data_IF_834668604454
#
_entry.id   IF_834668604454
#
_cell.length_a   1.000
_cell.length_b   1.000
_cell.length_c   1.000
_cell.angle_alpha   90.00
_cell.angle_beta   90.00
_cell.angle_gamma   90.00
#
_symmetry.space_group_name_H-M   'P 1'
#
loop_
_entity.id
_entity.type
_entity.pdbx_description
1 polymer ?
#
# COMPACT_ATOMS: atom_id res chain seq x y z
N UNK A 1 25.85 -8.12 -17.45
CA UNK A 1 25.30 -7.23 -17.62
C UNK A 1 23.67 -7.73 -17.51
N UNK A 2 23.05 -7.14 -15.81
CA UNK A 2 21.60 -7.49 -16.13
C UNK A 2 20.96 -7.56 -16.39
N UNK A 3 19.69 -8.42 -17.29
CA UNK A 3 18.56 -8.10 -18.41
C UNK A 3 17.67 -7.23 -17.82
N UNK A 4 17.69 -6.74 -16.07
CA UNK A 4 16.66 -6.02 -15.55
C UNK A 4 16.86 -4.50 -15.75
N UNK A 5 18.39 -4.02 -16.08
CA UNK A 5 18.76 -2.94 -16.03
C UNK A 5 18.33 -2.06 -17.35
N UNK A 6 17.51 -2.81 -18.70
CA UNK A 6 17.12 -2.07 -19.35
C UNK A 6 15.22 -1.83 -20.15
N UNK A 7 14.74 -2.14 -18.91
CA UNK A 7 13.48 -1.93 -18.61
C UNK A 7 13.31 -0.42 -17.76
N UNK A 8 14.05 0.01 -17.12
CA UNK A 8 14.22 0.90 -16.60
C UNK A 8 14.33 2.53 -17.44
N UNK A 9 15.40 2.23 -18.29
CA UNK A 9 15.79 3.18 -19.10
C UNK A 9 14.54 3.39 -20.19
N UNK A 10 14.11 2.24 -20.95
CA UNK A 10 12.72 2.54 -21.45
C UNK A 10 11.78 3.40 -20.93
N UNK A 11 11.21 3.16 -19.77
CA UNK A 11 9.99 3.89 -19.22
C UNK A 11 10.35 5.89 -19.10
N UNK A 12 12.30 6.16 -19.21
CA UNK A 12 12.57 7.44 -18.47
C UNK A 12 12.57 8.31 -20.15
N UNK A 13 12.10 7.49 -21.03
CA UNK A 13 12.81 8.17 -22.49
C UNK A 13 11.21 9.10 -22.96
N UNK A 14 9.89 7.90 -22.64
CA UNK A 14 8.77 8.51 -22.74
C UNK A 14 8.11 9.80 -22.20
N UNK A 15 9.06 10.39 -21.08
CA UNK A 15 8.63 11.46 -20.05
C UNK A 15 9.05 12.72 -20.47
N UNK A 16 9.89 12.34 -21.22
CA UNK A 16 10.70 13.73 -21.50
C UNK A 16 10.49 14.40 -23.23
N UNK A 17 9.62 13.56 -24.14
CA UNK A 17 9.03 14.07 -24.95
C UNK A 17 8.02 15.17 -25.26
N UNK A 18 6.81 15.00 -24.00
CA UNK A 18 5.93 15.97 -23.82
C UNK A 18 5.68 17.41 -23.68
N UNK A 19 6.82 18.15 -23.98
CA UNK A 19 6.98 19.79 -22.61
C UNK A 19 8.00 20.27 -22.97
N UNK A 20 7.83 20.82 -24.40
CA UNK A 20 8.15 22.41 -24.40
C UNK A 20 7.88 22.92 -25.95
N UNK A 21 7.65 24.30 -26.10
CA UNK A 21 6.96 25.45 -25.06
C UNK A 21 5.79 26.45 -25.84
N UNK A 22 5.35 27.01 -25.14
CA UNK A 22 4.37 28.19 -25.12
C UNK A 22 4.73 28.79 -24.02
N UNK A 23 4.02 30.38 -24.52
CA UNK A 23 3.57 31.36 -23.41
C UNK A 23 4.32 31.76 -22.43
N UNK A 24 4.03 33.39 -22.53
CA UNK A 24 4.71 34.12 -21.32
C UNK A 24 4.07 35.04 -20.81
N UNK A 25 3.79 35.36 -19.89
CA UNK A 25 2.98 36.71 -18.92
C UNK A 25 3.00 36.42 -17.37
N UNK A 26 4.11 37.35 -16.98
CA UNK A 26 4.04 38.59 -16.34
C UNK A 26 3.12 38.88 -15.00
N UNK A 27 2.77 39.49 -13.91
CA UNK A 27 1.75 40.14 -13.39
C UNK A 27 1.07 39.88 -12.15
N UNK A 28 1.92 40.15 -11.27
CA UNK A 28 0.84 40.64 -9.95
C UNK A 28 0.27 39.76 -9.33
N UNK A 29 1.29 39.36 -7.77
CA UNK A 29 0.57 38.94 -6.22
C UNK A 29 -0.24 40.30 -5.58
N UNK A 30 -1.44 40.70 -6.12
CA UNK A 30 -2.16 41.71 -5.00
C UNK A 30 -2.89 40.67 -4.23
N UNK A 31 -3.53 41.07 -2.90
CA UNK A 31 -4.58 41.07 -2.10
C UNK A 31 -5.10 39.74 -1.38
N UNK A 32 -4.77 39.79 -0.13
CA UNK A 32 -5.70 39.12 1.16
C UNK A 32 -7.20 39.63 0.74
N UNK A 33 -8.07 38.12 0.07
CA UNK A 33 -9.45 38.40 0.88
C UNK A 33 -10.07 37.77 1.58
N UNK A 34 -10.26 37.74 2.76
CA UNK A 34 -11.26 37.31 4.19
C UNK A 34 -12.64 36.73 3.49
N UNK A 35 -12.72 35.51 3.68
CA UNK A 35 -13.44 34.24 3.29
C UNK A 35 -14.02 33.46 4.15
N UNK A 36 -14.89 33.80 5.21
CA UNK A 36 -15.44 33.27 6.09
C UNK A 36 -15.90 31.97 5.74
N UNK A 37 -15.53 30.87 5.55
CA UNK A 37 -16.38 29.20 5.23
C UNK A 37 -16.61 28.54 6.34
N UNK A 38 -17.68 28.29 6.95
CA UNK A 38 -17.81 27.58 8.07
C UNK A 38 -17.41 26.52 8.29
N UNK A 39 -16.23 26.03 9.01
CA UNK A 39 -15.90 24.73 9.19
C UNK A 39 -16.92 23.71 9.63
N UNK A 40 -17.88 23.22 8.98
CA UNK A 40 -18.53 22.13 9.89
C UNK A 40 -16.90 20.64 10.18
N UNK A 41 -17.02 21.08 11.52
CA UNK A 41 -16.21 19.87 12.65
C UNK A 41 -16.88 18.50 12.23
N UNK A 42 -16.22 17.99 10.97
CA UNK A 42 -16.02 16.95 11.55
C UNK A 42 -14.84 16.56 12.52
N UNK A 43 -15.84 15.25 13.01
CA UNK A 43 -14.77 15.06 14.75
C UNK A 43 -13.97 13.98 14.04
N UNK A 44 -12.74 14.86 13.64
CA UNK A 44 -11.52 14.03 13.30
C UNK A 44 -10.06 13.72 14.32
N UNK A 45 -11.17 12.73 15.34
CA UNK A 45 -10.19 12.11 16.58
C UNK A 45 -10.91 10.77 16.66
N UNK A 46 -11.20 9.80 15.64
CA UNK A 46 -11.17 8.04 16.12
C UNK A 46 -9.41 7.59 16.08
N UNK A 47 -8.84 7.84 17.44
CA UNK A 47 -7.80 7.12 17.22
C UNK A 47 -8.29 5.87 17.82
N UNK A 48 -7.61 4.90 16.45
CA UNK A 48 -7.98 3.66 16.13
C UNK A 48 -7.05 2.68 17.43
N UNK A 49 -6.47 3.33 18.04
CA UNK A 49 -5.54 3.24 19.25
C UNK A 49 -5.81 3.01 20.81
N UNK A 50 -7.13 3.66 21.13
CA UNK A 50 -7.10 3.96 22.57
C UNK A 50 -8.42 2.88 22.95
N UNK A 51 -8.69 1.63 23.35
CA UNK A 51 -9.32 0.92 24.15
C UNK A 51 -10.34 1.65 24.53
N UNK A 52 -12.06 1.97 24.06
CA UNK A 52 -13.17 2.51 24.07
C UNK A 52 -13.69 1.83 25.56
N UNK A 53 -13.47 2.26 26.48
CA UNK A 53 -13.92 1.54 27.71
C UNK A 53 -15.27 1.25 27.48
N UNK A 54 -15.83 0.33 26.86
CA UNK A 54 -17.67 0.23 26.72
C UNK A 54 -17.87 -0.79 25.34
N UNK A 55 -16.27 -1.14 24.58
CA UNK A 55 -16.74 -2.22 23.94
C UNK A 55 -16.21 -3.79 24.24
N UNK A 56 -17.11 -4.75 25.22
CA UNK A 56 -16.78 -5.46 25.76
C UNK A 56 -16.16 -6.65 24.56
N UNK A 57 -17.08 -6.70 23.33
CA UNK A 57 -16.00 -7.30 22.49
C UNK A 57 -15.75 -7.05 21.07
N UNK A 58 -15.51 -5.94 20.99
CA UNK A 58 -15.06 -5.46 20.14
C UNK A 58 -16.03 -5.34 18.51
N UNK A 59 -17.13 -5.89 18.66
CA UNK A 59 -18.12 -5.98 17.94
C UNK A 59 -18.83 -5.25 17.43
N UNK A 60 -18.86 -4.37 19.03
CA UNK A 60 -20.00 -3.14 18.85
C UNK A 60 -19.70 -1.90 18.29
N UNK A 61 -18.20 -1.88 18.07
CA UNK A 61 -17.60 -0.85 17.14
C UNK A 61 -17.85 -0.93 15.80
N UNK A 62 -18.71 -2.64 14.52
CA UNK A 62 -19.08 -2.64 13.66
C UNK A 62 -20.24 -2.31 13.19
N UNK A 63 -21.13 -1.76 13.79
CA UNK A 63 -22.61 -1.08 13.89
C UNK A 63 -22.18 0.50 13.62
N UNK A 64 -22.17 0.85 12.04
CA UNK A 64 -22.45 2.39 12.45
C UNK A 64 -23.72 2.91 11.64
N UNK A 65 -24.89 2.21 12.09
CA UNK A 65 -26.07 2.58 11.24
C UNK A 65 -27.09 2.91 12.81
N UNK A 66 -27.77 3.98 12.71
CA UNK A 66 -28.99 4.52 13.60
C UNK A 66 -29.51 3.43 14.51
N UNK A 67 -29.91 2.63 13.95
CA UNK A 67 -30.97 1.37 13.81
C UNK A 67 -30.58 0.21 13.83
N UNK A 68 -30.73 -1.13 14.62
CA UNK A 68 -30.16 -1.98 14.51
C UNK A 68 -29.28 -2.37 15.40
N UNK A 69 -28.47 -3.61 15.48
CA UNK A 69 -27.73 -4.28 16.76
C UNK A 69 -26.01 -4.40 15.56
N UNK A 70 -25.34 -4.17 16.39
CA UNK A 70 -24.21 -5.12 16.05
C UNK A 70 -24.00 -6.69 15.72
N UNK A 71 -23.47 -7.46 14.96
CA UNK A 71 -23.54 -8.43 14.37
C UNK A 71 -22.48 -8.98 15.40
N UNK A 72 -23.41 -10.02 15.80
CA UNK A 72 -22.92 -10.92 17.34
C UNK A 72 -21.61 -12.12 16.66
N UNK A 73 -20.34 -11.99 17.33
CA UNK A 73 -19.67 -13.53 16.58
C UNK A 73 -20.02 -14.75 17.00
N UNK A 74 -19.99 -15.50 16.00
CA UNK A 74 -20.55 -16.81 15.61
C UNK A 74 -19.37 -18.17 16.20
N UNK A 75 -19.63 -18.99 16.17
CA UNK A 75 -18.57 -20.23 16.66
C UNK A 75 -17.99 -20.43 15.27
N UNK A 76 -16.26 -20.93 15.44
CA UNK A 76 -15.52 -20.67 14.41
C UNK A 76 -16.16 -21.95 13.19
N UNK A 77 -16.83 -22.80 13.42
CA UNK A 77 -17.21 -23.87 12.19
C UNK A 77 -18.21 -22.83 11.46
N UNK A 78 -18.74 -21.97 11.79
CA UNK A 78 -19.54 -21.42 10.66
C UNK A 78 -18.42 -20.25 9.76
N UNK A 79 -17.39 -19.56 10.20
CA UNK A 79 -16.85 -18.82 9.26
C UNK A 79 -15.87 -19.96 8.39
N UNK A 80 -15.92 -19.42 7.24
CA UNK A 80 -15.35 -19.69 6.46
C UNK A 80 -13.21 -20.10 6.46
N UNK A 81 -13.55 -21.10 5.94
CA UNK A 81 -11.78 -22.08 6.10
C UNK A 81 -10.81 -20.63 5.89
N UNK A 82 -10.74 -20.30 5.32
CA UNK A 82 -9.59 -18.89 4.48
C UNK A 82 -9.64 -18.04 5.68
N UNK A 83 -10.93 -18.02 6.53
CA UNK A 83 -10.37 -16.86 7.48
C UNK A 83 -9.15 -16.98 8.55
N UNK A 84 -8.66 -18.98 8.96
CA UNK A 84 -8.20 -19.29 9.50
C UNK A 84 -6.62 -19.50 8.83
N UNK A 85 -6.85 -19.76 7.40
CA UNK A 85 -5.62 -19.15 6.50
C UNK A 85 -5.25 -18.09 6.89
N UNK A 86 -6.04 -17.13 6.61
CA UNK A 86 -5.23 -15.50 6.85
C UNK A 86 -4.41 -15.10 8.31
N UNK A 87 -4.47 -15.67 9.54
CA UNK A 87 -3.90 -15.90 10.53
C UNK A 87 -2.16 -16.75 10.32
N UNK A 88 -2.26 -17.64 9.51
CA UNK A 88 -0.98 -17.68 9.25
C UNK A 88 0.27 -16.84 8.99
N UNK A 89 1.14 -16.84 9.90
CA UNK A 89 2.17 -16.09 9.89
C UNK A 89 2.75 -15.39 8.29
N UNK A 90 1.60 -15.30 7.42
CA UNK A 90 2.34 -14.38 6.36
C UNK A 90 3.01 -12.76 6.05
N UNK A 91 2.84 -12.37 7.19
CA UNK A 91 3.45 -10.87 7.92
C UNK A 91 4.96 -11.24 7.94
N UNK A 92 5.51 -12.75 8.41
CA UNK A 92 6.48 -12.89 9.18
C UNK A 92 7.73 -13.25 8.35
N UNK A 93 7.79 -13.50 6.75
CA UNK A 93 8.01 -13.44 5.33
C UNK A 93 9.04 -12.14 5.16
N UNK A 94 10.10 -12.17 5.01
CA UNK A 94 10.91 -10.87 4.54
C UNK A 94 10.99 -10.71 3.56
N UNK A 95 10.73 -9.34 3.05
CA UNK A 95 11.61 -9.10 1.37
C UNK A 95 12.68 -9.90 1.06
N UNK A 96 13.65 -10.27 1.72
CA UNK A 96 14.74 -10.54 1.10
C UNK A 96 14.51 -12.34 1.52
N UNK A 97 13.85 -12.83 2.16
CA UNK A 97 13.54 -14.32 1.66
C UNK A 97 13.23 -14.84 0.75
N UNK A 98 11.87 -13.87 0.38
CA UNK A 98 10.95 -14.19 -1.04
C UNK A 98 12.02 -13.65 -2.42
N UNK A 99 12.92 -13.02 -2.04
CA UNK A 99 13.68 -12.60 -3.33
C UNK A 99 14.42 -13.83 -3.05
N UNK A 100 15.47 -14.16 -2.64
CA UNK A 100 16.36 -15.34 -2.18
C UNK A 100 15.57 -16.56 -2.80
N UNK A 101 14.24 -16.95 -2.18
CA UNK A 101 13.66 -17.71 -2.73
C UNK A 101 13.24 -17.87 -4.49
N UNK A 102 12.87 -16.45 -4.64
CA UNK A 102 13.10 -15.92 -6.40
C UNK A 102 13.98 -16.36 -7.22
N UNK A 103 15.23 -15.88 -6.66
CA UNK A 103 16.64 -15.72 -7.65
C UNK A 103 17.02 -17.56 -7.13
N UNK A 104 16.75 -17.99 -6.54
CA UNK A 104 17.24 -19.70 -6.89
C UNK A 104 16.39 -20.16 -7.63
N UNK A 105 14.87 -20.11 -7.81
CA UNK A 105 14.10 -20.62 -8.70
C UNK A 105 14.14 -20.20 -10.04
N UNK A 106 14.80 -19.24 -10.14
CA UNK A 106 14.85 -18.21 -11.90
C UNK A 106 16.37 -18.84 -12.03
N UNK A 107 17.09 -19.33 -11.10
CA UNK A 107 18.55 -19.95 -10.80
C UNK A 107 18.29 -21.02 -11.89
N UNK A 108 17.42 -21.94 -11.50
CA UNK A 108 17.10 -23.17 -11.08
C UNK A 108 16.42 -23.99 -12.61
N UNK A 109 15.15 -22.78 -12.76
CA UNK A 109 14.70 -22.86 -14.28
C UNK A 109 14.04 -21.94 -14.93
N UNK A 110 14.07 -20.67 -14.78
CA UNK A 110 13.83 -19.62 -15.24
C UNK A 110 12.87 -19.02 -14.27
N UNK A 111 12.29 -17.62 -15.09
CA UNK A 111 10.86 -17.31 -14.54
C UNK A 111 9.65 -17.98 -14.41
N UNK A 112 9.22 -19.20 -15.40
CA UNK A 112 8.07 -20.21 -15.34
C UNK A 112 8.48 -20.82 -14.13
N UNK A 113 8.83 -21.22 -14.03
CA UNK A 113 9.53 -22.04 -12.72
C UNK A 113 9.03 -21.54 -11.77
N UNK A 114 9.47 -20.26 -11.15
CA UNK A 114 9.41 -19.74 -10.25
C UNK A 114 7.66 -19.56 -9.84
N UNK A 115 7.44 -18.97 -11.58
CA UNK A 115 6.13 -18.63 -10.89
C UNK A 115 5.02 -20.28 -10.55
N UNK A 116 5.24 -21.32 -11.23
CA UNK A 116 4.69 -22.25 -10.88
C UNK A 116 4.62 -22.87 -9.14
N UNK A 117 6.42 -22.71 -9.11
CA UNK A 117 6.19 -22.80 -7.50
C UNK A 117 6.43 -22.16 -6.31
N UNK A 118 6.47 -20.91 -6.47
CA UNK A 118 5.90 -19.81 -5.46
C UNK A 118 4.81 -19.27 -5.50
N UNK A 119 3.84 -19.45 -6.77
CA UNK A 119 2.83 -18.97 -7.08
C UNK A 119 2.69 -17.47 -6.78
N UNK A 120 1.59 -17.73 -7.89
CA UNK A 120 1.32 -15.97 -8.02
C UNK A 120 1.23 -15.11 -6.92
N UNK A 121 0.98 -15.34 -6.11
CA UNK A 121 0.30 -14.20 -4.63
C UNK A 121 2.03 -14.01 -4.24
N UNK A 122 2.32 -14.83 -3.40
CA UNK A 122 3.97 -14.50 -3.08
C UNK A 122 4.94 -13.89 -4.30
N UNK A 123 4.91 -14.04 -5.27
CA UNK A 123 5.83 -13.01 -6.37
C UNK A 123 4.82 -11.40 -6.36
N UNK A 124 2.96 -11.76 -6.65
CA UNK A 124 3.07 -10.41 -6.35
C UNK A 124 3.46 -9.68 -5.29
N UNK A 125 3.78 -10.07 -3.99
CA UNK A 125 3.77 -9.85 -2.79
C UNK A 125 5.28 -9.56 -2.91
N UNK A 126 6.23 -10.10 -3.38
CA UNK A 126 7.50 -9.72 -3.80
C UNK A 126 7.59 -8.29 -4.23
N UNK A 127 6.87 -8.36 -5.54
CA UNK A 127 6.90 -6.92 -6.09
C UNK A 127 6.58 -5.68 -5.54
N UNK A 128 5.11 -5.78 -5.16
CA UNK A 128 4.60 -4.40 -4.27
C UNK A 128 5.39 -4.32 -3.22
N UNK A 129 6.40 -5.37 -1.78
CA UNK A 129 7.22 -4.95 -1.03
C UNK A 129 8.35 -4.29 -1.60
N UNK A 130 8.95 -4.65 -2.70
CA UNK A 130 10.40 -4.43 -3.63
C UNK A 130 9.78 -3.02 -4.14
N UNK A 131 8.86 -2.49 -4.72
CA UNK A 131 8.62 -1.23 -4.90
C UNK A 131 8.21 -0.20 -3.70
N UNK A 132 8.03 -0.59 -2.42
CA UNK A 132 7.83 -0.01 -1.62
C UNK A 132 9.20 0.50 -0.48
N UNK A 133 9.64 -0.88 -0.50
CA UNK A 133 11.42 -0.36 -0.20
C UNK A 133 12.13 0.94 -1.50
N UNK A 134 12.23 0.63 -2.71
CA UNK A 134 12.38 1.33 -2.98
C UNK A 134 12.07 3.29 -3.10
N UNK A 135 10.78 3.51 -3.16
CA UNK A 135 10.30 4.10 -3.07
C UNK A 135 10.75 5.06 -1.87
N UNK A 136 10.65 3.85 -0.70
CA UNK A 136 11.02 4.57 0.83
C UNK A 136 12.89 4.95 1.25
N UNK A 137 13.77 4.03 0.10
CA UNK A 137 14.59 4.64 -0.25
C UNK A 137 14.89 6.09 -0.48
N UNK A 138 14.21 6.07 -2.10
CA UNK A 138 14.40 7.51 -2.96
C UNK A 138 13.67 8.81 -1.97
N UNK A 139 12.47 8.59 -1.27
CA UNK A 139 12.46 9.47 -0.41
C UNK A 139 13.38 9.62 0.82
N UNK A 140 14.32 8.90 0.95
CA UNK A 140 15.27 9.11 2.29
C UNK A 140 16.17 9.80 1.79
N UNK A 141 16.70 9.46 0.50
CA UNK A 141 17.73 10.32 -0.28
C UNK A 141 17.33 11.78 -0.71
N UNK A 142 16.21 12.30 -0.77
CA UNK A 142 15.60 13.27 -1.09
C UNK A 142 15.42 13.95 -0.21
N UNK A 143 15.80 13.86 0.99
CA UNK A 143 15.40 14.53 2.23
C UNK A 143 16.89 14.92 2.86
N UNK A 144 18.23 14.33 2.25
CA UNK A 144 18.97 14.50 2.67
C UNK A 144 20.05 15.72 1.63
N UNK A 145 19.46 16.08 0.86
CA UNK A 145 19.64 17.20 -0.26
C UNK A 145 19.12 18.28 -0.01
#
# INVERSE_FOLDING_TARGET
MSPFARLAIFRRQLATQAKSPAGKAAGGKKSAAKGTAAATTLPKDVDASSPRAGTASGWDGLHYLKTGAAPSPRPASEYPDWLWELLSPLEQVTVQDLRHEYDQLVQQGGVPLALERMGHEKIQRLLKRSNKEDIREQNARGKTL
#
